data_IF_620390171886
#
_entry.id   IF_620390171886
#
_cell.length_a   1.000
_cell.length_b   1.000
_cell.length_c   1.000
_cell.angle_alpha   90.00
_cell.angle_beta   90.00
_cell.angle_gamma   90.00
#
_symmetry.space_group_name_H-M   'P 1'
#
loop_
_entity.id
_entity.type
_entity.pdbx_description
1 polymer ?
#
# COMPACT_ATOMS: atom_id res chain seq x y z
N UNK A 1 20.52 -4.64 -14.21
CA UNK A 1 19.85 -3.46 -13.75
C UNK A 1 20.79 -3.24 -12.78
N UNK A 2 20.93 -2.00 -13.35
CA UNK A 2 22.27 -1.87 -12.02
C UNK A 2 21.78 -0.84 -10.46
N UNK A 3 23.00 -1.50 -9.50
CA UNK A 3 22.55 -1.31 -7.90
C UNK A 3 21.65 0.33 -7.71
N UNK A 4 22.55 1.21 -8.22
CA UNK A 4 21.51 2.51 -8.08
C UNK A 4 19.86 2.64 -8.42
N UNK A 5 20.07 1.74 -9.58
CA UNK A 5 18.26 1.70 -10.20
C UNK A 5 17.63 0.82 -9.46
N UNK A 6 17.78 -0.18 -9.13
CA UNK A 6 17.09 -1.24 -7.89
C UNK A 6 16.86 -0.04 -6.55
N UNK A 7 17.75 0.71 -6.20
CA UNK A 7 17.84 1.26 -5.10
C UNK A 7 16.69 2.57 -5.43
N UNK A 8 16.80 3.31 -6.05
CA UNK A 8 15.62 4.19 -6.34
C UNK A 8 13.95 3.29 -6.70
N UNK A 9 14.30 2.32 -7.40
CA UNK A 9 12.78 1.64 -7.22
C UNK A 9 12.31 1.57 -5.83
N UNK A 10 13.09 0.60 -5.34
CA UNK A 10 12.84 0.20 -4.00
C UNK A 10 12.56 1.33 -2.99
N UNK A 11 13.24 2.69 -3.02
CA UNK A 11 13.20 3.96 -1.61
C UNK A 11 11.25 4.43 -2.62
N UNK A 12 11.00 4.44 -3.90
CA UNK A 12 10.23 5.30 -4.06
C UNK A 12 8.86 3.97 -3.78
N UNK A 13 9.46 2.69 -4.13
CA UNK A 13 8.16 2.02 -3.39
C UNK A 13 7.47 1.90 -2.05
N UNK A 14 8.83 1.71 -1.28
CA UNK A 14 8.66 2.10 -0.32
C UNK A 14 7.94 3.35 0.63
N UNK A 15 8.42 4.68 0.26
CA UNK A 15 8.05 5.59 0.18
C UNK A 15 5.92 5.57 -0.41
N UNK A 16 5.93 4.76 -1.49
CA UNK A 16 4.36 4.86 -1.87
C UNK A 16 3.71 3.76 -1.33
N UNK A 17 4.25 3.07 -0.60
CA UNK A 17 3.53 1.73 0.27
C UNK A 17 3.25 2.75 1.61
N UNK A 18 4.39 3.32 2.18
CA UNK A 18 4.07 4.14 3.17
C UNK A 18 2.89 5.27 3.48
N UNK A 19 2.94 5.63 2.29
CA UNK A 19 1.69 6.75 2.22
C UNK A 19 0.59 6.02 1.75
N UNK A 20 0.61 4.63 1.31
CA UNK A 20 -0.71 4.12 1.22
C UNK A 20 -1.40 3.92 2.54
N UNK A 21 -0.28 3.39 3.79
CA UNK A 21 -0.44 3.42 5.00
C UNK A 21 -1.08 4.71 5.90
N UNK A 22 -1.08 6.10 5.22
CA UNK A 22 -1.17 7.20 5.84
C UNK A 22 -2.54 7.18 6.78
N UNK A 23 -3.57 6.23 6.40
CA UNK A 23 -4.53 6.34 7.39
C UNK A 23 -4.39 5.71 8.59
N UNK A 24 -3.47 4.90 8.67
CA UNK A 24 -3.14 4.19 10.19
C UNK A 24 -2.90 5.64 11.56
N UNK A 25 -2.92 6.53 11.03
CA UNK A 25 -2.59 7.91 11.53
C UNK A 25 -4.22 8.38 12.60
N UNK A 26 -5.11 8.09 11.74
CA UNK A 26 -6.12 8.27 11.95
C UNK A 26 -7.13 7.73 13.28
N UNK A 27 -6.77 6.99 13.71
CA UNK A 27 -7.32 6.12 14.80
C UNK A 27 -8.43 5.61 14.16
N UNK A 28 -9.35 5.07 14.83
CA UNK A 28 -10.98 4.73 14.19
C UNK A 28 -11.56 5.44 13.52
N UNK A 29 -11.45 6.65 13.55
CA UNK A 29 -12.21 7.45 13.08
C UNK A 29 -11.68 8.01 11.49
N UNK A 30 -11.50 7.10 10.49
CA UNK A 30 -10.75 7.35 9.62
C UNK A 30 -11.58 8.26 8.70
N UNK A 31 -11.28 9.86 8.44
CA UNK A 31 -12.32 10.19 7.10
C UNK A 31 -12.35 9.55 6.00
N UNK A 32 -13.41 9.55 5.17
CA UNK A 32 -14.14 8.42 4.41
C UNK A 32 -13.27 9.01 2.93
N UNK A 33 -12.27 10.32 2.65
CA UNK A 33 -11.62 10.68 1.96
C UNK A 33 -10.50 10.24 1.91
N UNK A 34 -9.60 9.96 3.16
CA UNK A 34 -8.24 9.84 3.52
C UNK A 34 -8.06 8.00 3.28
N UNK A 35 -9.57 7.77 3.30
CA UNK A 35 -9.71 5.89 3.09
C UNK A 35 -9.52 5.42 1.83
N UNK A 36 -10.29 6.06 0.99
CA UNK A 36 -10.06 6.37 -0.68
C UNK A 36 -9.09 6.81 -1.35
N UNK A 37 -8.06 7.89 -0.45
CA UNK A 37 -6.29 8.38 -0.82
C UNK A 37 -5.64 6.82 -0.21
N UNK A 38 -6.31 6.28 0.60
CA UNK A 38 -5.25 5.00 0.53
C UNK A 38 -5.29 3.91 -0.29
N UNK A 39 -6.52 3.54 -0.56
CA UNK A 39 -6.70 2.47 -1.46
C UNK A 39 -6.03 2.74 -3.22
N UNK A 40 -5.57 4.45 -3.56
CA UNK A 40 -4.98 4.90 -4.82
C UNK A 40 -3.92 5.11 -4.23
N UNK A 41 -3.17 5.11 -3.54
CA UNK A 41 -1.87 4.93 -3.33
C UNK A 41 -1.51 3.39 -3.05
N UNK A 42 -2.37 2.46 -2.94
CA UNK A 42 -2.17 1.23 -2.90
C UNK A 42 -2.27 0.40 -3.94
N UNK A 43 -2.73 1.27 -4.90
CA UNK A 43 -3.00 0.60 -6.22
C UNK A 43 -1.59 1.24 -6.49
N UNK A 44 -1.24 2.75 -6.80
CA UNK A 44 -0.11 3.10 -7.23
C UNK A 44 1.34 2.45 -6.76
N UNK A 45 1.27 2.37 -5.71
CA UNK A 45 2.26 1.41 -5.22
C UNK A 45 2.87 0.40 -5.91
N UNK A 46 1.01 -0.55 -6.04
CA UNK A 46 1.77 -2.02 -6.71
C UNK A 46 1.98 -1.92 -8.24
N UNK A 47 1.03 -0.72 -9.10
CA UNK A 47 1.63 -0.60 -10.42
C UNK A 47 2.61 -0.50 -10.63
N UNK A 48 3.30 0.46 -9.78
CA UNK A 48 4.57 1.07 -10.00
C UNK A 48 5.62 0.01 -10.01
N UNK A 49 5.51 -0.80 -8.99
CA UNK A 49 6.45 -2.27 -8.96
C UNK A 49 6.38 -2.72 -10.44
N UNK A 50 5.38 -3.37 -10.79
CA UNK A 50 4.60 -4.23 -11.74
C UNK A 50 5.57 -3.70 -12.74
N UNK A 51 5.49 -2.50 -13.13
CA UNK A 51 5.83 -1.55 -14.63
C UNK A 51 7.50 -1.47 -14.23
N UNK A 52 7.90 -1.52 -13.26
CA UNK A 52 9.19 -1.08 -12.91
C UNK A 52 10.32 -2.53 -13.04
N UNK A 53 9.84 -3.80 -12.99
CA UNK A 53 10.09 -5.18 -12.82
C UNK A 53 9.72 -6.29 -14.26
N UNK A 54 8.76 -5.39 -14.56
CA UNK A 54 7.97 -6.58 -15.67
C UNK A 54 8.06 -5.93 -17.09
N UNK A 55 7.69 -6.58 -18.38
CA UNK A 55 7.64 -6.07 -19.16
C UNK A 55 6.01 -6.64 -19.89
N UNK A 56 5.29 -5.24 -20.87
CA UNK A 56 3.97 -5.77 -21.09
C UNK A 56 3.92 -7.35 -21.78
N UNK A 57 2.87 -7.90 -21.19
CA UNK A 57 1.85 -7.86 -20.17
C UNK A 57 1.81 -8.26 -19.23
N UNK A 58 2.68 -8.64 -18.79
CA UNK A 58 3.10 -9.46 -17.10
C UNK A 58 2.95 -8.24 -16.51
N UNK A 59 3.67 -6.93 -16.98
CA UNK A 59 3.83 -5.96 -16.04
C UNK A 59 2.29 -5.01 -15.11
N UNK A 60 1.42 -5.72 -16.41
CA UNK A 60 -0.24 -5.22 -15.75
C UNK A 60 -0.52 -6.23 -14.55
N UNK A 61 -0.05 -7.59 -15.17
CA UNK A 61 -0.86 -8.88 -13.55
C UNK A 61 0.10 -8.59 -12.46
N UNK A 62 1.39 -8.44 -12.93
CA UNK A 62 2.17 -8.54 -11.55
C UNK A 62 1.99 -6.77 -10.44
N UNK A 63 1.69 -6.20 -11.84
CA UNK A 63 0.94 -4.58 -10.96
C UNK A 63 -0.23 -4.61 -9.76
N UNK A 64 -0.99 -5.45 -10.53
CA UNK A 64 -2.47 -5.75 -10.01
C UNK A 64 -2.31 -6.82 -9.03
N UNK A 65 -1.26 -7.63 -9.06
CA UNK A 65 -0.99 -8.84 -8.08
C UNK A 65 -0.51 -7.87 -7.18
N UNK A 66 0.67 -7.03 -6.78
CA UNK A 66 1.31 -6.46 -6.31
C UNK A 66 0.00 -5.16 -5.31
N UNK A 67 -0.43 -4.71 -6.14
CA UNK A 67 -1.82 -3.58 -5.44
C UNK A 67 -2.52 -4.26 -5.05
N UNK A 68 -2.94 -5.53 -5.14
CA UNK A 68 -4.01 -6.44 -4.36
C UNK A 68 -2.86 -6.74 -3.10
N UNK A 69 -1.72 -6.99 -3.10
CA UNK A 69 -1.44 -7.56 -1.94
C UNK A 69 -1.03 -6.37 -0.68
N UNK A 70 -0.59 -5.25 -1.14
CA UNK A 70 -0.45 -3.96 -0.57
C UNK A 70 -2.00 -3.46 -0.12
N UNK A 71 -2.97 -3.27 -0.40
CA UNK A 71 -4.33 -3.22 -0.22
C UNK A 71 -4.77 -4.03 0.78
N UNK A 72 -4.57 -5.82 0.78
CA UNK A 72 -5.24 -6.36 1.68
C UNK A 72 -4.21 -6.06 3.15
N UNK A 73 -3.19 -5.92 2.48
CA UNK A 73 -2.33 -5.73 3.87
C UNK A 73 -2.78 -4.20 4.36
N UNK A 74 -2.95 -3.45 4.45
CA UNK A 74 -3.74 -2.14 4.52
C UNK A 74 -5.23 -2.76 5.39
N UNK A 75 -5.71 -3.31 4.85
CA UNK A 75 -6.93 -3.88 4.65
C UNK A 75 -7.11 -4.50 6.39
N UNK A 76 -6.36 -5.51 6.38
CA UNK A 76 -5.94 -6.40 7.46
C UNK A 76 -5.53 -5.40 8.78
N UNK A 77 -4.40 -5.02 8.85
CA UNK A 77 -3.50 -3.99 9.85
C UNK A 77 -5.11 -3.17 9.99
N UNK A 78 -5.57 -2.60 9.34
CA UNK A 78 -6.63 -1.53 10.21
C UNK A 78 -7.91 -2.48 10.92
N UNK A 79 -8.02 -3.88 10.32
CA UNK A 79 -9.16 -4.65 10.89
C UNK A 79 -8.14 -4.77 11.97
N UNK A 80 -7.16 -5.61 12.34
CA UNK A 80 -6.81 -5.88 13.95
C UNK A 80 -6.14 -4.27 14.66
N UNK A 81 -6.19 -3.18 13.99
CA UNK A 81 -6.17 -2.11 14.65
C UNK A 81 -7.64 -1.40 15.19
N UNK A 82 -8.19 -1.96 14.64
CA UNK A 82 -9.77 -1.45 14.94
C UNK A 82 -10.33 -2.39 16.10
N UNK A 83 -9.76 -3.68 16.58
CA UNK A 83 -9.99 -4.19 17.07
C UNK A 83 -9.33 -4.73 18.66
N UNK A 84 -7.74 -4.23 18.33
CA UNK A 84 -7.36 -3.57 19.71
C UNK A 84 -8.22 -1.92 20.45
N UNK A 85 -8.26 -1.23 19.74
CA UNK A 85 -9.18 0.35 20.36
C UNK A 85 -10.63 -0.80 21.07
N UNK A 86 -11.21 -1.94 20.56
CA UNK A 86 -12.42 -1.86 21.47
C UNK A 86 -11.92 -2.99 22.82
N UNK A 87 -10.89 -3.25 22.10
CA UNK A 87 -10.55 -3.66 23.71
C UNK A 87 -9.49 -2.67 24.91
N UNK A 88 -9.04 -1.56 24.89
CA UNK A 88 -8.90 -0.95 25.84
C UNK A 88 -9.81 0.22 26.59
N UNK A 89 -11.31 -0.39 25.91
CA UNK A 89 -12.73 0.31 27.05
C UNK A 89 -12.91 -0.97 27.85
N UNK A 90 -12.33 -0.99 29.23
CA UNK A 90 -13.27 -1.34 30.25
C UNK A 90 -12.41 -1.15 31.22
#
# INVERSE_FOLDING_TARGET
MEEAVLDKISITFIILAFISAHHFYFGKNIPKWSWYLSIAFSFAAGMFLGFAIANFPANIILGSAFSAVVFLTNLVVRKYRNKQNDYTFK
#
